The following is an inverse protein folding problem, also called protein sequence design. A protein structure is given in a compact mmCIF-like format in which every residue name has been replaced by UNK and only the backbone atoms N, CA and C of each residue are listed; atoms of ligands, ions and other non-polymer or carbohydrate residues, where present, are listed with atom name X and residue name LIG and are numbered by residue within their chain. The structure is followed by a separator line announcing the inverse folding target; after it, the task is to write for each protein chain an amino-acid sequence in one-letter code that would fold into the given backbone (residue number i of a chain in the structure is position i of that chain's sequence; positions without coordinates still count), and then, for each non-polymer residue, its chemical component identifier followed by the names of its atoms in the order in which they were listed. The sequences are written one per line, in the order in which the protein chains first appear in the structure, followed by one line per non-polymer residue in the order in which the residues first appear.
data_IF_127878590599
#
_entry.id   IF_127878590599
#
_cell.length_a   1.000
_cell.length_b   1.000
_cell.length_c   1.000
_cell.angle_alpha   90.00
_cell.angle_beta   90.00
_cell.angle_gamma   90.00
#
_symmetry.space_group_name_H-M   'P 1'
#
loop_
_entity.id
_entity.type
_entity.pdbx_description
1 polymer ?
#
# COMPACT_ATOMS: atom_id res chain seq x y z
N UNK A 1 8.34 45.00 -56.61
CA UNK A 1 9.59 44.34 -56.80
C UNK A 1 10.55 44.10 -55.77
N UNK A 2 11.13 44.19 -55.00
CA UNK A 2 11.62 43.62 -53.38
C UNK A 2 11.33 42.99 -52.41
N UNK A 3 9.66 43.04 -52.62
CA UNK A 3 8.90 41.58 -51.91
C UNK A 3 8.54 40.57 -52.74
N UNK A 4 9.39 40.81 -53.99
CA UNK A 4 9.46 39.11 -54.83
C UNK A 4 10.61 38.45 -55.07
N UNK A 5 11.34 39.43 -54.17
CA UNK A 5 12.89 38.51 -54.42
C UNK A 5 13.10 36.74 -53.42
N UNK A 6 13.50 35.99 -54.09
CA UNK A 6 13.72 34.74 -53.64
C UNK A 6 14.29 34.44 -51.61
N UNK A 7 15.67 35.64 -52.23
CA UNK A 7 15.28 35.46 -50.50
C UNK A 7 14.47 36.18 -49.35
N UNK A 8 13.84 36.89 -49.63
CA UNK A 8 13.17 37.54 -48.61
C UNK A 8 11.64 36.22 -48.82
N UNK A 9 11.49 35.30 -49.43
CA UNK A 9 10.50 34.45 -49.62
C UNK A 9 11.16 33.39 -48.73
N UNK A 10 12.89 32.88 -48.89
CA UNK A 10 12.94 31.71 -47.97
C UNK A 10 13.30 32.55 -46.36
N UNK A 11 13.47 33.57 -45.91
CA UNK A 11 13.62 34.35 -44.81
C UNK A 11 11.84 34.64 -44.37
N UNK A 12 11.19 34.61 -45.37
CA UNK A 12 9.37 34.81 -44.66
C UNK A 12 8.77 33.28 -44.07
N UNK A 13 9.39 32.43 -45.37
CA UNK A 13 8.71 30.89 -44.92
C UNK A 13 8.43 30.14 -43.82
N UNK A 14 9.06 30.52 -42.88
CA UNK A 14 8.75 29.94 -41.13
C UNK A 14 8.28 31.45 -40.69
N UNK A 15 8.00 32.04 -40.73
CA UNK A 15 7.39 33.78 -40.29
C UNK A 15 6.09 33.65 -40.76
N UNK A 16 5.31 34.46 -40.07
CA UNK A 16 4.01 35.27 -39.80
C UNK A 16 4.26 36.62 -40.76
N UNK A 17 3.94 36.69 -41.82
CA UNK A 17 4.07 37.68 -42.52
C UNK A 17 2.47 38.22 -42.91
N UNK A 18 2.20 39.35 -42.28
CA UNK A 18 1.00 40.02 -42.30
C UNK A 18 0.90 41.46 -43.15
N UNK A 19 -0.07 41.49 -43.52
CA UNK A 19 -0.15 43.11 -43.86
C UNK A 19 -1.51 43.82 -44.21
N UNK A 20 -1.45 44.90 -44.08
CA UNK A 20 -2.67 45.65 -43.62
C UNK A 20 -2.94 46.69 -44.43
N UNK A 21 -3.97 47.05 -45.46
CA UNK A 21 -4.34 48.91 -46.10
C UNK A 21 -4.38 49.78 -44.57
N UNK A 22 -3.57 50.83 -44.71
CA UNK A 22 -4.08 51.96 -44.25
C UNK A 22 -5.92 52.35 -44.08
N UNK A 23 -6.08 51.78 -44.87
CA UNK A 23 -7.71 52.40 -45.10
C UNK A 23 -8.69 51.24 -44.57
N UNK A 24 -8.28 50.29 -43.99
CA UNK A 24 -8.80 49.29 -43.07
C UNK A 24 -8.61 49.73 -41.79
N UNK A 25 -9.47 49.04 -40.90
CA UNK A 25 -9.96 49.23 -39.19
C UNK A 25 -8.65 48.03 -38.41
N UNK A 26 -8.37 47.18 -39.02
CA UNK A 26 -6.76 46.50 -38.61
C UNK A 26 -5.79 47.02 -38.91
N UNK A 27 -5.84 47.54 -40.25
CA UNK A 27 -4.48 48.49 -40.37
C UNK A 27 -4.54 49.74 -39.63
N UNK A 28 -5.63 50.69 -39.32
CA UNK A 28 -5.73 51.34 -38.36
C UNK A 28 -4.73 51.24 -36.72
N UNK A 29 -5.51 49.91 -36.09
CA UNK A 29 -5.47 49.34 -35.03
C UNK A 29 -3.84 48.81 -34.86
N UNK A 30 -3.24 48.12 -35.95
CA UNK A 30 -1.68 48.55 -36.31
C UNK A 30 -0.97 49.43 -35.54
N UNK A 31 -1.07 50.60 -37.12
CA UNK A 31 -0.44 51.36 -37.14
C UNK A 31 -0.14 52.09 -35.91
N UNK A 32 -1.14 52.38 -35.25
CA UNK A 32 -1.05 52.77 -33.77
C UNK A 32 -0.71 52.48 -32.83
N UNK A 33 -0.57 50.76 -32.83
CA UNK A 33 0.13 50.36 -32.00
C UNK A 33 1.50 49.84 -32.20
N UNK A 34 1.66 50.12 -34.04
CA UNK A 34 3.28 50.28 -33.97
C UNK A 34 4.14 51.77 -33.88
N UNK A 35 2.59 52.95 -33.39
CA UNK A 35 3.23 53.97 -33.66
C UNK A 35 4.06 54.84 -35.13
N UNK A 36 3.06 54.37 -35.75
CA UNK A 36 3.83 54.48 -37.06
C UNK A 36 3.53 56.21 -37.64
N UNK A 37 4.42 56.63 -38.29
CA UNK A 37 3.97 58.26 -38.34
C UNK A 37 4.07 58.38 -39.87
N UNK A 38 4.58 57.69 -40.60
CA UNK A 38 4.60 57.59 -42.60
C UNK A 38 4.26 56.10 -43.16
N UNK A 39 3.62 55.94 -44.14
CA UNK A 39 3.28 55.14 -44.91
C UNK A 39 3.99 54.96 -46.36
N UNK A 40 4.73 53.82 -46.95
CA UNK A 40 4.36 52.73 -46.83
C UNK A 40 5.13 52.12 -45.73
N UNK A 41 4.79 51.38 -44.41
CA UNK A 41 5.28 51.09 -42.92
C UNK A 41 5.68 49.52 -43.21
N UNK A 42 7.29 49.12 -43.08
CA UNK A 42 7.04 47.96 -42.63
C UNK A 42 7.65 47.22 -41.34
N UNK A 43 7.65 46.58 -40.49
CA UNK A 43 7.92 46.17 -39.39
C UNK A 43 8.27 45.08 -39.10
N UNK A 44 9.18 44.64 -38.08
CA UNK A 44 9.40 43.27 -37.57
C UNK A 44 9.28 43.46 -36.06
N UNK A 45 8.15 42.32 -35.87
CA UNK A 45 7.69 42.42 -34.54
C UNK A 45 8.13 40.93 -33.65
N UNK A 46 9.11 40.71 -32.74
CA UNK A 46 8.88 39.85 -32.11
C UNK A 46 8.68 39.30 -30.91
N UNK A 47 8.53 38.03 -29.81
CA UNK A 47 8.06 38.32 -28.36
C UNK A 47 8.89 37.68 -27.92
N UNK A 48 9.61 38.36 -26.63
CA UNK A 48 10.34 37.72 -25.96
C UNK A 48 9.96 37.87 -24.12
N UNK A 49 9.48 36.95 -23.91
CA UNK A 49 8.83 36.26 -22.88
C UNK A 49 7.33 36.84 -23.28
N UNK A 50 6.72 37.30 -22.35
CA UNK A 50 5.51 37.83 -22.57
C UNK A 50 5.47 39.48 -23.48
N UNK A 51 6.68 40.11 -23.70
CA UNK A 51 6.68 41.36 -24.34
C UNK A 51 6.82 41.16 -25.81
N UNK A 52 6.17 42.32 -26.66
CA UNK A 52 6.14 42.38 -27.72
C UNK A 52 7.26 43.51 -27.78
N UNK A 53 7.96 43.13 -28.97
CA UNK A 53 9.54 43.80 -29.01
C UNK A 53 9.45 44.48 -30.69
N UNK A 54 9.62 45.48 -31.26
CA UNK A 54 9.83 46.21 -32.46
C UNK A 54 10.64 45.93 -32.80
N UNK A 55 11.41 44.81 -33.23
CA UNK A 55 12.80 44.88 -33.66
C UNK A 55 13.40 45.60 -34.99
N UNK A 56 12.26 46.00 -36.06
CA UNK A 56 12.81 46.64 -37.22
C UNK A 56 11.42 47.53 -37.67
N UNK A 57 11.50 48.97 -37.53
CA UNK A 57 10.56 49.67 -38.11
C UNK A 57 10.91 50.72 -39.61
N UNK A 58 10.68 50.29 -40.55
CA UNK A 58 11.22 51.52 -42.07
C UNK A 58 9.53 52.12 -42.12
N UNK A 59 9.53 53.18 -41.93
CA UNK A 59 8.64 54.11 -42.38
C UNK A 59 9.18 54.65 -44.08
N UNK A 60 10.06 54.83 -44.64
CA UNK A 60 10.67 55.10 -45.77
C UNK A 60 11.21 53.78 -46.47
N UNK A 61 11.35 54.21 -47.68
CA UNK A 61 11.57 53.29 -48.63
C UNK A 61 13.96 53.34 -48.76
N UNK A 62 14.36 52.31 -48.49
CA UNK A 62 15.83 53.08 -48.37
C UNK A 62 16.51 53.09 -49.57
N UNK A 63 15.80 52.14 -50.50
CA UNK A 63 15.99 51.45 -51.73
C UNK A 63 16.45 49.77 -51.38
N UNK A 64 16.90 48.96 -52.45
CA UNK A 64 16.48 47.87 -52.46
C UNK A 64 17.60 47.29 -51.73
N UNK A 65 18.89 47.20 -51.85
CA UNK A 65 19.99 47.12 -51.15
C UNK A 65 20.00 47.16 -49.59
N UNK A 66 19.62 48.44 -49.01
CA UNK A 66 19.52 48.63 -47.81
C UNK A 66 18.30 48.32 -47.29
N UNK A 67 17.27 47.98 -47.63
CA UNK A 67 15.91 47.49 -46.98
C UNK A 67 16.23 46.05 -47.25
N UNK A 68 17.06 45.67 -47.59
CA UNK A 68 17.38 43.93 -47.89
C UNK A 68 18.28 43.80 -46.35
N UNK A 69 19.19 44.60 -46.49
CA UNK A 69 20.22 44.67 -44.91
C UNK A 69 19.50 45.09 -44.06
N UNK A 70 18.57 45.69 -44.02
CA UNK A 70 17.74 46.08 -42.21
C UNK A 70 16.43 44.94 -42.22
N UNK A 71 16.11 44.32 -42.98
CA UNK A 71 15.26 43.23 -42.71
C UNK A 71 16.07 41.70 -42.08
N UNK A 72 17.70 41.67 -42.98
CA UNK A 72 17.97 40.67 -42.48
C UNK A 72 18.25 41.06 -40.91
N UNK A 73 18.70 41.91 -40.82
CA UNK A 73 19.51 42.33 -39.61
C UNK A 73 17.73 42.76 -38.35
N UNK A 74 16.71 42.88 -38.44
CA UNK A 74 15.87 42.78 -37.59
C UNK A 74 15.31 41.28 -37.59
N UNK A 75 15.15 40.39 -38.88
CA UNK A 75 14.78 39.23 -38.44
C UNK A 75 16.09 38.69 -37.52
N UNK A 76 17.00 38.28 -38.05
CA UNK A 76 17.91 37.94 -36.86
C UNK A 76 18.03 38.96 -35.61
N UNK A 77 17.81 39.85 -34.96
CA UNK A 77 17.27 40.20 -33.48
C UNK A 77 15.94 39.80 -33.31
N UNK A 78 15.32 39.02 -34.02
CA UNK A 78 13.75 38.38 -34.19
C UNK A 78 14.07 36.89 -34.05
N UNK A 79 14.84 36.06 -34.20
CA UNK A 79 15.07 34.54 -34.34
C UNK A 79 15.60 34.98 -32.66
N UNK A 80 16.69 35.81 -33.00
CA UNK A 80 17.24 35.12 -30.76
C UNK A 80 16.54 35.74 -29.73
N UNK A 81 15.07 36.59 -29.95
CA UNK A 81 13.79 36.25 -28.91
C UNK A 81 13.16 34.68 -29.16
N UNK A 82 12.90 34.64 -30.12
CA UNK A 82 12.50 33.21 -30.42
C UNK A 82 12.95 32.27 -29.99
N UNK A 83 14.62 32.26 -29.79
CA UNK A 83 15.16 31.15 -29.71
C UNK A 83 14.95 31.07 -27.87
N UNK A 84 15.21 32.21 -27.33
CA UNK A 84 14.91 32.59 -26.40
C UNK A 84 13.53 31.81 -25.24
N UNK A 85 12.22 32.55 -26.15
CA UNK A 85 11.31 31.92 -25.81
C UNK A 85 11.83 30.30 -25.65
N UNK A 86 11.80 29.86 -27.20
CA UNK A 86 12.23 28.16 -26.69
C UNK A 86 12.69 27.51 -25.97
N UNK A 87 13.91 28.37 -25.43
CA UNK A 87 14.96 28.03 -24.84
C UNK A 87 14.26 27.52 -22.80
N UNK A 88 12.69 29.28 -22.93
CA UNK A 88 12.14 29.35 -21.83
C UNK A 88 11.22 28.13 -21.78
N UNK A 89 10.41 28.11 -22.73
CA UNK A 89 9.41 27.04 -22.61
C UNK A 89 10.03 25.24 -22.72
N UNK A 90 11.13 24.99 -23.27
CA UNK A 90 12.27 23.75 -22.96
C UNK A 90 12.39 23.43 -21.47
N UNK A 91 13.05 25.07 -20.72
CA UNK A 91 13.13 25.41 -19.25
C UNK A 91 12.26 24.67 -18.56
N UNK A 92 10.99 25.04 -18.67
CA UNK A 92 9.64 24.96 -18.05
C UNK A 92 9.27 22.92 -18.05
N UNK A 93 9.37 23.15 -19.36
CA UNK A 93 9.05 21.48 -19.48
C UNK A 93 9.65 20.46 -18.83
N UNK A 94 11.01 20.68 -18.93
CA UNK A 94 11.96 19.85 -18.31
C UNK A 94 11.74 19.89 -17.17
N UNK A 95 11.71 21.15 -15.78
CA UNK A 95 11.21 21.13 -14.68
C UNK A 95 10.14 20.61 -14.08
N UNK A 96 8.83 20.83 -15.08
CA UNK A 96 7.48 20.18 -14.76
C UNK A 96 7.90 18.71 -14.73
N UNK A 97 8.56 17.89 -15.91
CA UNK A 97 8.50 16.68 -16.19
C UNK A 97 9.57 16.53 -14.45
N UNK A 98 10.95 16.93 -14.53
CA UNK A 98 11.60 16.53 -13.54
C UNK A 98 10.70 15.99 -12.14
N UNK A 99 9.67 17.46 -11.58
CA UNK A 99 9.04 17.47 -10.66
C UNK A 99 8.19 16.22 -10.72
N UNK A 100 7.37 15.78 -11.94
CA UNK A 100 6.52 14.86 -11.75
C UNK A 100 7.09 13.93 -11.61
N UNK A 101 8.01 13.43 -12.09
CA UNK A 101 9.06 11.81 -11.73
C UNK A 101 9.40 12.11 -10.40
N UNK A 102 9.68 12.82 -9.10
CA UNK A 102 10.04 12.92 -8.29
C UNK A 102 9.10 13.17 -7.30
N UNK A 103 7.48 13.64 -8.11
CA UNK A 103 6.61 13.11 -7.08
C UNK A 103 5.81 11.70 -7.20
N UNK A 104 6.08 11.26 -8.68
CA UNK A 104 5.72 9.69 -8.72
C UNK A 104 6.49 8.56 -7.75
N UNK A 105 8.05 9.36 -7.94
CA UNK A 105 8.79 8.72 -7.25
C UNK A 105 8.38 8.19 -5.42
N UNK A 106 8.26 9.74 -5.27
CA UNK A 106 8.27 10.15 -3.45
C UNK A 106 6.39 9.29 -3.29
N UNK A 107 5.93 9.29 -4.13
CA UNK A 107 4.27 8.28 -3.56
C UNK A 107 4.14 7.22 -3.83
N UNK A 108 5.21 6.71 -4.71
CA UNK A 108 5.46 5.17 -4.78
C UNK A 108 6.17 4.73 -3.57
N UNK A 109 7.15 5.72 -2.97
CA UNK A 109 7.92 5.05 -1.49
C UNK A 109 7.17 5.07 -0.25
N UNK A 110 6.34 6.05 -0.38
CA UNK A 110 5.00 6.34 0.59
C UNK A 110 4.20 5.44 0.55
N UNK A 111 3.64 4.61 -0.90
CA UNK A 111 2.71 3.70 -0.67
C UNK A 111 3.62 2.02 0.08
N UNK A 112 4.77 2.10 -0.45
CA UNK A 112 5.89 0.78 0.08
C UNK A 112 6.17 0.72 1.27
N UNK A 113 6.59 1.88 1.83
CA UNK A 113 6.20 2.07 3.48
C UNK A 113 5.33 1.76 3.95
N UNK A 114 3.90 2.12 3.43
CA UNK A 114 2.98 2.10 4.58
C UNK A 114 2.29 0.57 4.41
N UNK A 115 2.36 0.15 3.19
CA UNK A 115 2.01 -1.31 3.23
C UNK A 115 3.21 -2.44 3.67
N UNK A 116 4.49 -2.04 3.68
CA UNK A 116 5.16 -2.40 4.92
C UNK A 116 5.29 -2.30 6.25
N UNK A 117 4.69 -1.13 6.11
CA UNK A 117 4.41 -1.16 7.64
C UNK A 117 3.12 -2.29 8.35
N UNK A 118 1.86 -2.04 7.44
CA UNK A 118 0.71 -3.06 7.73
C UNK A 118 1.36 -3.88 7.91
N UNK A 119 1.84 -4.95 7.02
CA UNK A 119 2.09 -6.03 6.98
C UNK A 119 2.85 -6.66 8.03
N UNK A 120 3.24 -5.77 8.20
CA UNK A 120 4.62 -6.31 9.95
C UNK A 120 3.61 -5.95 10.68
N UNK A 121 2.67 -5.06 11.04
CA UNK A 121 1.65 -4.86 12.01
C UNK A 121 0.78 -6.14 11.81
N UNK A 122 -0.16 -6.66 11.07
CA UNK A 122 -0.73 -7.76 10.84
C UNK A 122 0.32 -9.41 11.01
N UNK A 123 1.80 -9.42 10.21
CA UNK A 123 2.75 -10.45 10.73
C UNK A 123 2.74 -10.54 12.84
N UNK A 124 3.05 -9.08 13.60
CA UNK A 124 2.84 -9.00 14.52
C UNK A 124 1.92 -9.42 15.33
N UNK A 125 0.48 -9.35 14.62
CA UNK A 125 -0.60 -9.32 15.79
C UNK A 125 -0.91 -10.56 15.21
N UNK A 126 -0.84 -11.21 14.15
CA UNK A 126 -0.89 -12.80 13.90
C UNK A 126 -0.34 -13.88 14.83
N UNK A 127 0.98 -13.24 15.18
CA UNK A 127 1.83 -14.04 15.81
C UNK A 127 1.34 -13.98 17.59
N UNK A 128 1.26 -12.49 18.09
CA UNK A 128 0.28 -12.15 19.46
C UNK A 128 -0.68 -12.82 19.53
N UNK A 129 -1.70 -13.35 18.32
CA UNK A 129 -3.05 -14.41 18.78
C UNK A 129 -2.25 -15.76 18.79
N UNK A 130 -1.40 -15.97 18.26
CA UNK A 130 -0.58 -17.24 18.13
C UNK A 130 -0.40 -17.82 19.38
N UNK A 131 0.29 -17.00 19.88
CA UNK A 131 0.70 -17.03 21.09
C UNK A 131 -0.16 -17.02 22.16
N UNK A 132 -0.89 -16.15 22.04
CA UNK A 132 -2.12 -16.06 23.16
C UNK A 132 -3.29 -17.42 23.57
N UNK A 133 -3.23 -18.19 22.01
CA UNK A 133 -3.63 -19.42 21.84
C UNK A 133 -3.35 -20.21 22.77
N UNK A 134 -2.09 -20.71 22.31
CA UNK A 134 -0.86 -21.49 22.98
C UNK A 134 -0.60 -21.10 24.27
N UNK A 135 -0.46 -20.24 24.66
CA UNK A 135 -0.54 -20.26 25.66
C UNK A 135 -2.56 -20.39 26.96
N UNK A 136 -3.19 -20.06 26.39
CA UNK A 136 -4.13 -20.40 26.92
C UNK A 136 -4.59 -21.56 26.91
N UNK A 137 -4.00 -22.53 25.61
CA UNK A 137 -4.33 -24.32 25.52
C UNK A 137 -3.11 -24.48 26.85
N UNK A 138 -1.84 -24.07 27.03
CA UNK A 138 -1.46 -24.82 28.41
C UNK A 138 -1.34 -24.45 29.46
N UNK A 139 -2.34 -23.08 29.61
CA UNK A 139 -3.19 -22.95 31.09
C UNK A 139 -4.12 -23.90 31.51
N UNK A 140 -4.73 -24.34 30.07
CA UNK A 140 -6.15 -24.83 30.03
C UNK A 140 -5.59 -26.47 30.57
N UNK A 141 -4.67 -27.38 29.67
CA UNK A 141 -4.00 -28.02 29.92
C UNK A 141 -4.13 -28.23 31.67
N UNK A 142 -2.98 -27.14 32.49
CA UNK A 142 -2.39 -27.92 33.52
C UNK A 142 -3.56 -27.24 34.44
N UNK A 143 -4.55 -26.59 34.24
CA UNK A 143 -6.00 -26.48 34.92
C UNK A 143 -6.29 -27.65 35.21
N UNK A 144 -6.94 -28.40 34.01
CA UNK A 144 -7.89 -29.68 33.83
C UNK A 144 -7.20 -30.71 34.79
N UNK A 145 -5.39 -30.84 34.22
CA UNK A 145 -4.42 -31.58 34.84
C UNK A 145 -4.88 -31.50 36.84
N UNK A 146 -4.53 -30.21 37.13
CA UNK A 146 -4.58 -30.22 38.59
C UNK A 146 -6.34 -30.70 39.23
N UNK A 147 -7.40 -29.83 38.54
CA UNK A 147 -8.53 -30.41 38.93
C UNK A 147 -8.17 -32.06 38.88
N UNK A 148 -7.94 -32.43 38.13
CA UNK A 148 -7.79 -34.19 38.51
C UNK A 148 -7.17 -34.86 39.26
N UNK A 149 -6.19 -34.40 39.34
CA UNK A 149 -4.91 -34.46 40.81
C UNK A 149 -5.90 -34.32 42.01
N UNK A 150 -6.32 -33.50 42.45
CA UNK A 150 -7.27 -32.83 43.19
C UNK A 150 -8.27 -33.42 43.43
N UNK A 151 -9.37 -34.26 42.69
CA UNK A 151 -10.39 -35.00 42.24
C UNK A 151 -9.82 -36.47 42.94
N UNK A 152 -8.28 -36.98 42.22
CA UNK A 152 -8.13 -38.79 43.13
C UNK A 152 -7.64 -38.56 43.91
N UNK A 153 -6.91 -37.13 44.65
CA UNK A 153 -6.44 -36.84 46.18
C UNK A 153 -7.64 -36.74 47.08
N UNK A 154 -8.75 -36.06 46.80
CA UNK A 154 -9.97 -36.57 47.27
C UNK A 154 -10.40 -37.62 47.41
N UNK A 155 -10.73 -38.25 46.46
CA UNK A 155 -11.06 -39.82 46.18
C UNK A 155 -10.38 -40.41 47.21
N UNK A 156 -8.84 -40.95 47.36
CA UNK A 156 -8.23 -41.10 47.97
C UNK A 156 -8.09 -41.26 49.20
N UNK A 157 -8.65 -39.77 49.90
CA UNK A 157 -9.08 -39.32 51.63
C UNK A 157 -9.81 -39.79 51.87
N UNK A 158 -11.19 -39.85 51.01
CA UNK A 158 -12.68 -40.08 51.28
C UNK A 158 -13.10 -41.51 51.09
N UNK A 159 -12.69 -42.09 50.40
CA UNK A 159 -12.72 -43.50 50.16
C UNK A 159 -13.02 -44.28 51.24
N UNK A 160 -14.03 -44.61 51.33
CA UNK A 160 -14.43 -45.72 52.61
C UNK A 160 -14.10 -47.23 52.67
N UNK A 161 -13.82 -47.62 53.98
CA UNK A 161 -13.15 -48.61 54.49
C UNK A 161 -13.83 -49.76 53.53
N UNK A 162 -12.99 -51.05 53.66
CA UNK A 162 -13.72 -52.20 53.33
C UNK A 162 -14.71 -53.04 53.88
N UNK A 163 -15.33 -53.27 53.33
CA UNK A 163 -16.43 -54.19 54.18
C UNK A 163 -16.27 -55.57 55.26
N UNK A 164 -16.52 -55.88 56.20
CA UNK A 164 -16.39 -56.72 57.07
C UNK A 164 -16.90 -58.64 56.06
N UNK A 165 -15.29 -58.94 56.69
CA UNK A 165 -15.79 -60.57 56.03
C UNK A 165 -17.27 -60.69 56.42
N UNK A 166 -18.08 -60.85 57.36
CA UNK A 166 -19.19 -61.21 58.33
C UNK A 166 -20.31 -60.49 57.83
N UNK A 167 -19.95 -59.37 57.16
CA UNK A 167 -21.79 -58.99 56.53
C UNK A 167 -22.37 -59.65 55.45
N UNK A 168 -23.66 -59.61 55.87
CA UNK A 168 -24.20 -60.04 54.45
C UNK A 168 -24.26 -59.40 53.06
N UNK A 169 -24.63 -59.57 52.22
CA UNK A 169 -24.85 -59.15 51.13
C UNK A 169 -23.33 -58.47 50.48
N UNK A 170 -22.27 -59.27 50.29
CA UNK A 170 -21.10 -58.65 49.61
C UNK A 170 -20.11 -59.62 48.27
N UNK A 171 -20.45 -58.96 47.15
CA UNK A 171 -19.67 -58.78 46.17
C UNK A 171 -18.02 -58.65 46.18
N UNK A 172 -17.08 -59.52 45.47
CA UNK A 172 -15.98 -59.46 45.19
C UNK A 172 -15.55 -58.91 43.81
N UNK A 173 -14.94 -57.35 43.70
CA UNK A 173 -14.84 -57.05 42.26
C UNK A 173 -13.04 -57.43 42.50
N UNK A 174 -12.77 -57.70 40.90
CA UNK A 174 -11.55 -57.90 40.63
C UNK A 174 -11.71 -56.56 39.20
N UNK A 175 -10.49 -55.61 39.47
CA UNK A 175 -10.31 -54.94 38.40
C UNK A 175 -9.10 -55.48 37.62
N UNK A 176 -8.77 -55.71 36.41
CA UNK A 176 -7.59 -56.00 35.90
C UNK A 176 -7.09 -54.61 35.27
N UNK A 177 -5.52 -54.61 35.45
CA UNK A 177 -5.36 -53.27 34.91
C UNK A 177 -4.37 -53.68 33.66
N UNK A 178 -4.24 -53.05 32.58
CA UNK A 178 -3.18 -53.34 31.14
C UNK A 178 -2.01 -54.00 31.66
N UNK A 179 -1.01 -53.06 32.97
CA UNK A 179 0.47 -53.83 32.84
C UNK A 179 0.26 -53.93 34.27
N UNK A 180 -0.14 -54.48 35.07
CA UNK A 180 -0.20 -54.45 36.33
C UNK A 180 -1.16 -55.93 37.03
N UNK A 181 -0.91 -55.82 38.35
CA UNK A 181 -1.31 -57.42 39.04
C UNK A 181 -2.95 -56.90 39.25
N UNK A 182 -4.28 -57.86 38.99
CA UNK A 182 -5.51 -57.41 39.71
C UNK A 182 -6.12 -57.27 41.04
N UNK A 183 -6.27 -55.46 40.97
CA UNK A 183 -6.51 -55.39 42.68
C UNK A 183 -8.44 -56.09 42.57
N UNK A 184 -8.03 -56.33 43.95
CA UNK A 184 -9.30 -57.07 44.32
C UNK A 184 -10.21 -56.02 45.36
N UNK A 185 -11.58 -56.09 45.95
CA UNK A 185 -11.78 -55.16 46.93
C UNK A 185 -13.06 -55.98 47.33
N UNK A 186 -13.59 -55.73 48.35
CA UNK A 186 -14.86 -56.15 48.83
C UNK A 186 -16.09 -55.11 48.41
N UNK A 187 -17.67 -54.86 48.12
CA UNK A 187 -18.20 -53.81 47.63
C UNK A 187 -19.90 -54.95 48.40
N UNK A 188 -20.26 -53.98 48.99
CA UNK A 188 -21.89 -54.65 49.51
C UNK A 188 -22.85 -54.35 48.10
N UNK A 189 -23.48 -55.37 47.43
CA UNK A 189 -24.53 -55.15 46.37
C UNK A 189 -25.52 -54.16 46.28
N UNK A 190 -25.71 -52.99 47.68
CA UNK A 190 -26.38 -52.08 47.41
C UNK A 190 -25.19 -50.77 47.04
N UNK A 191 -24.52 -51.12 46.90
CA UNK A 191 -22.86 -49.56 46.33
C UNK A 191 -23.33 -49.39 45.28
N UNK A 192 -23.34 -48.27 45.02
CA UNK A 192 -23.22 -47.36 43.76
C UNK A 192 -22.10 -47.72 42.51
N UNK A 193 -22.29 -47.99 41.26
CA UNK A 193 -21.34 -48.09 40.43
C UNK A 193 -20.51 -47.06 40.23
N UNK A 194 -20.64 -45.72 40.45
CA UNK A 194 -19.37 -45.15 40.77
C UNK A 194 -18.44 -45.19 41.83
N UNK A 195 -18.66 -46.13 42.97
CA UNK A 195 -17.78 -46.53 44.00
C UNK A 195 -16.94 -47.69 43.40
N UNK A 196 -16.77 -48.41 42.19
CA UNK A 196 -16.29 -48.78 41.54
C UNK A 196 -15.19 -48.05 40.64
N UNK A 197 -15.87 -47.11 40.08
CA UNK A 197 -14.87 -45.68 39.35
C UNK A 197 -13.78 -45.22 40.52
N UNK A 198 -14.37 -44.85 41.16
CA UNK A 198 -13.79 -44.19 42.37
C UNK A 198 -12.71 -45.16 42.97
N UNK A 199 -13.02 -46.57 42.96
CA UNK A 199 -11.92 -47.65 43.77
C UNK A 199 -10.88 -47.45 42.66
N UNK A 200 -11.02 -48.07 41.05
CA UNK A 200 -9.89 -48.11 40.37
C UNK A 200 -9.04 -46.56 40.74
N UNK A 201 -9.66 -45.22 40.63
CA UNK A 201 -8.51 -43.84 40.44
C UNK A 201 -8.17 -44.16 42.08
N UNK A 202 -8.00 -44.62 42.81
CA UNK A 202 -7.05 -44.82 44.33
C UNK A 202 -5.85 -45.28 43.31
N UNK A 203 -5.85 -46.44 43.24
CA UNK A 203 -4.59 -47.21 42.53
C UNK A 203 -3.70 -45.90 41.49
N UNK A 204 -2.55 -45.80 41.82
CA UNK A 204 -1.59 -44.89 40.79
C UNK A 204 -1.50 -45.14 39.76
N UNK A 205 -1.54 -46.29 39.87
CA UNK A 205 -1.14 -46.81 37.41
C UNK A 205 -2.66 -46.41 37.21
N UNK A 206 -3.68 -46.02 37.54
CA UNK A 206 -4.87 -46.07 36.34
C UNK A 206 -4.59 -44.59 36.06
N UNK A 207 -4.90 -45.14 34.10
CA UNK A 207 -4.82 -43.68 33.51
C UNK A 207 -5.75 -42.45 33.79
N UNK A 208 -5.82 -41.11 33.36
CA UNK A 208 -6.39 -40.10 33.17
C UNK A 208 -8.34 -40.15 33.14
N UNK A 209 -7.77 -41.41 31.92
CA UNK A 209 -8.81 -41.82 31.39
C UNK A 209 -8.90 -43.13 30.93
N UNK A 210 -10.20 -43.76 31.41
CA UNK A 210 -10.13 -45.36 31.36
C UNK A 210 -11.96 -45.75 31.10
N UNK A 211 -12.04 -46.77 30.55
CA UNK A 211 -13.68 -47.49 30.55
C UNK A 211 -13.11 -48.65 31.64
N UNK A 212 -14.73 -49.00 32.82
CA UNK A 212 -14.91 -50.10 32.69
C UNK A 212 -15.18 -51.53 31.88
N UNK A 213 -14.66 -51.99 31.94
CA UNK A 213 -15.37 -53.49 30.36
C UNK A 213 -15.77 -54.75 31.48
N UNK A 214 -16.94 -54.97 31.15
CA UNK A 214 -17.13 -56.32 32.33
C UNK A 214 -17.00 -57.45 31.34
N UNK A 215 -16.86 -58.97 32.48
CA UNK A 215 -16.21 -60.00 32.09
C UNK A 215 -17.37 -60.58 30.81
N UNK A 216 -16.77 -61.55 30.26
CA UNK A 216 -17.43 -62.59 28.96
C UNK A 216 -19.27 -62.93 29.61
N UNK A 217 -20.09 -62.93 28.48
CA UNK A 217 -20.08 -62.50 27.24
C UNK A 217 -20.28 -60.90 26.69
N UNK A 218 -19.82 -60.75 26.16
CA UNK A 218 -19.97 -58.99 26.16
C UNK A 218 -21.82 -58.72 25.94
N UNK A 219 -22.50 -57.89 26.32
CA UNK A 219 -23.58 -56.77 25.79
C UNK A 219 -22.92 -55.59 26.08
#
# INVERSE_FOLDING_TARGET
EVLCEEALRTTIGDNLLWSASSDTQEGILASRSLRTRAYPCFSIVAHRGSQQIVRLKLEQYPGADQFLAEIINGAQLAYEALQYNRDLRNSRSSRDLLLEEQNAAYLASIQADKEKAEQREREENERHKLEEEQHRLVEEKKRKLQKFTEFRNRIRKEFPGEPSPSETDIIQVSIRLPANEPIRRRFRRTDSAKLLFEFAWTNPNVPDQFELLWGYPRR
#
